data_IF_389624151562
#
_entry.id   IF_389624151562
#
_cell.length_a   1.000
_cell.length_b   1.000
_cell.length_c   1.000
_cell.angle_alpha   90.00
_cell.angle_beta   90.00
_cell.angle_gamma   90.00
#
_symmetry.space_group_name_H-M   'P 1'
#
loop_
_entity.id
_entity.type
_entity.pdbx_description
1 polymer ?
#
# COMPACT_ATOMS: atom_id res chain seq x y z
N UNK A 1 -25.36 -13.91 2.69
CA UNK A 1 -23.84 -13.04 2.03
C UNK A 1 -22.77 -13.99 1.72
N UNK A 2 -22.07 -13.90 1.07
CA UNK A 2 -21.12 -14.95 0.48
C UNK A 2 -19.83 -14.18 0.65
N UNK A 3 -18.92 -14.64 1.06
CA UNK A 3 -17.54 -13.39 1.53
C UNK A 3 -17.27 -13.50 -0.31
N UNK A 4 -17.26 -14.05 -1.29
CA UNK A 4 -16.56 -13.62 -2.25
C UNK A 4 -17.30 -12.59 -3.26
N UNK A 5 -18.14 -12.12 -2.40
CA UNK A 5 -18.92 -10.95 -2.94
C UNK A 5 -18.67 -9.98 -2.08
N UNK A 6 -17.89 -9.74 -1.30
CA UNK A 6 -17.10 -8.60 -0.47
C UNK A 6 -16.22 -7.82 -1.03
N UNK A 7 -15.52 -6.94 -1.23
CA UNK A 7 -14.49 -6.36 -1.87
C UNK A 7 -14.13 -5.62 -0.63
N UNK A 8 -12.66 -5.09 -0.78
CA UNK A 8 -11.85 -4.39 0.66
C UNK A 8 -10.60 -3.65 -0.11
N UNK A 9 -10.51 -2.86 0.47
CA UNK A 9 -9.12 -2.38 0.18
C UNK A 9 -8.42 -1.85 1.03
N UNK A 10 -7.09 -1.74 0.90
CA UNK A 10 -6.34 -1.47 2.29
C UNK A 10 -5.01 -0.10 1.86
N UNK A 11 -4.72 0.47 2.77
CA UNK A 11 -3.57 2.10 3.07
C UNK A 11 -2.64 0.87 3.45
N UNK A 12 -1.68 1.14 3.23
CA UNK A 12 -0.24 0.86 4.12
C UNK A 12 0.47 1.53 4.01
N UNK A 13 1.09 2.33 5.27
CA UNK A 13 2.09 3.58 5.08
C UNK A 13 3.70 2.48 5.37
N UNK A 14 4.17 3.10 4.69
CA UNK A 14 5.78 2.16 4.99
C UNK A 14 7.35 3.55 4.65
N UNK A 15 8.53 3.17 4.75
CA UNK A 15 9.10 3.98 4.69
C UNK A 15 10.15 2.72 4.55
N UNK A 16 11.49 3.59 3.92
CA UNK A 16 12.73 2.34 3.61
C UNK A 16 12.41 2.47 2.04
N UNK A 17 11.84 2.76 1.15
CA UNK A 17 11.45 2.16 -0.18
C UNK A 17 10.79 3.68 -0.51
N UNK A 18 11.08 4.26 -1.79
CA UNK A 18 10.80 5.28 -2.58
C UNK A 18 9.20 5.07 -3.21
N UNK A 19 8.43 5.73 -3.17
CA UNK A 19 7.04 5.46 -4.25
C UNK A 19 7.63 4.74 -5.63
N UNK A 20 9.06 5.04 -6.54
CA UNK A 20 9.21 5.13 -7.50
C UNK A 20 9.55 3.44 -7.59
N UNK A 21 10.57 3.37 -6.43
CA UNK A 21 11.19 1.92 -6.33
C UNK A 21 9.86 1.02 -6.13
N UNK A 22 8.88 1.24 -5.16
CA UNK A 22 7.87 0.46 -4.97
C UNK A 22 7.13 -0.09 -5.90
N UNK A 23 6.74 1.10 -7.04
CA UNK A 23 5.84 1.15 -7.91
C UNK A 23 6.71 0.38 -9.06
N UNK A 24 8.56 0.48 -9.61
CA UNK A 24 9.04 -0.64 -10.08
C UNK A 24 9.22 -1.75 -9.70
N UNK A 25 9.09 -2.16 -8.44
CA UNK A 25 9.14 -3.54 -7.95
C UNK A 25 7.52 -4.00 -8.32
N UNK A 26 6.78 -3.69 -7.53
CA UNK A 26 5.41 -4.15 -8.05
C UNK A 26 4.96 -4.29 -9.12
N UNK A 27 5.30 -3.32 -10.34
CA UNK A 27 5.37 -3.55 -11.70
C UNK A 27 6.30 -5.08 -12.39
N UNK A 28 7.16 -5.24 -12.07
CA UNK A 28 7.75 -6.17 -11.82
C UNK A 28 7.58 -7.56 -11.95
N UNK A 29 7.01 -7.73 -10.31
CA UNK A 29 6.28 -8.61 -9.86
C UNK A 29 4.88 -8.88 -10.80
N UNK A 30 3.58 -7.86 -11.55
CA UNK A 30 2.67 -8.08 -11.93
C UNK A 30 2.92 -8.61 -13.68
N UNK A 31 4.92 -7.60 -13.93
CA UNK A 31 4.86 -8.01 -15.60
C UNK A 31 4.26 -6.54 -16.32
N UNK A 32 4.19 -5.43 -15.51
CA UNK A 32 3.26 -4.32 -16.28
C UNK A 32 4.31 -3.04 -15.77
N UNK A 33 4.39 -2.40 -16.62
CA UNK A 33 5.06 -0.88 -16.53
C UNK A 33 4.54 0.13 -16.05
N UNK A 34 5.29 0.61 -15.12
CA UNK A 34 4.19 1.35 -13.69
C UNK A 34 4.08 2.74 -14.78
N UNK A 35 4.14 3.93 -14.29
CA UNK A 35 4.04 5.01 -14.36
C UNK A 35 3.37 6.23 -13.20
N UNK A 36 4.06 7.52 -13.67
CA UNK A 36 3.78 8.66 -12.90
C UNK A 36 2.48 9.13 -12.73
N UNK A 37 1.67 9.38 -12.32
CA UNK A 37 0.56 9.92 -12.15
C UNK A 37 0.63 11.66 -11.79
N UNK A 38 1.81 11.91 -10.70
CA UNK A 38 1.63 13.19 -10.39
C UNK A 38 0.95 13.41 -9.59
N UNK A 39 0.42 14.64 -9.41
CA UNK A 39 -0.36 15.38 -8.31
C UNK A 39 0.35 15.96 -7.11
N UNK A 40 -0.64 16.22 -6.45
CA UNK A 40 0.35 16.99 -5.26
C UNK A 40 1.32 15.71 -4.46
N UNK A 41 0.73 15.02 -4.09
CA UNK A 41 1.58 13.44 -3.54
C UNK A 41 2.16 12.69 -4.60
N UNK A 42 2.70 13.08 -5.78
CA UNK A 42 3.95 12.91 -6.23
C UNK A 42 3.58 11.18 -6.28
N UNK A 43 2.19 10.84 -6.91
CA UNK A 43 1.82 9.63 -6.84
C UNK A 43 2.38 8.32 -7.85
N UNK A 44 2.52 7.57 -8.14
CA UNK A 44 2.96 6.15 -8.87
C UNK A 44 1.94 5.47 -9.26
N UNK A 45 1.87 5.15 -10.36
CA UNK A 45 0.83 3.64 -10.26
C UNK A 45 1.30 2.30 -10.82
N UNK A 46 0.55 1.66 -10.97
CA UNK A 46 0.96 0.29 -11.64
C UNK A 46 -0.18 -0.26 -11.65
N UNK A 47 -0.50 -1.37 -12.77
CA UNK A 47 -1.83 -1.67 -13.28
C UNK A 47 -1.30 -3.36 -12.67
N UNK A 48 -2.28 -4.04 -12.23
CA UNK A 48 -2.32 -5.32 -12.62
C UNK A 48 -2.56 -6.18 -14.04
N UNK A 49 -2.18 -7.50 -13.85
CA UNK A 49 -3.13 -8.14 -14.92
C UNK A 49 -4.11 -7.81 -15.81
N UNK A 50 -5.00 -7.42 -14.44
CA UNK A 50 -6.20 -7.45 -14.33
C UNK A 50 -7.03 -6.08 -14.77
N UNK A 51 -6.15 -5.10 -14.21
CA UNK A 51 -6.03 -3.88 -15.05
C UNK A 51 -6.43 -3.05 -13.65
N UNK A 52 -6.31 -3.34 -12.76
CA UNK A 52 -6.66 -2.80 -11.22
C UNK A 52 -5.43 -2.11 -11.43
N UNK A 53 -5.84 -0.89 -10.77
CA UNK A 53 -4.61 0.40 -10.44
C UNK A 53 -4.06 0.09 -8.90
N UNK A 54 -2.73 0.11 -8.84
CA UNK A 54 -2.52 0.33 -7.43
C UNK A 54 -1.49 1.15 -7.29
N UNK A 55 -1.37 2.67 -6.28
CA UNK A 55 -1.21 3.40 -6.56
C UNK A 55 0.14 3.70 -4.82
N UNK A 56 1.03 4.41 -5.77
CA UNK A 56 2.18 4.51 -4.17
C UNK A 56 2.14 6.21 -4.39
N UNK A 57 1.73 7.08 -3.09
CA UNK A 57 1.53 7.94 -3.09
C UNK A 57 2.59 8.45 -1.39
N UNK A 58 2.60 10.00 -1.39
CA UNK A 58 3.40 10.39 -0.49
C UNK A 58 2.46 10.64 0.53
N UNK A 59 2.81 10.82 2.25
CA UNK A 59 1.76 11.09 3.43
C UNK A 59 3.01 11.35 4.16
N UNK A 60 2.62 12.47 4.50
CA UNK A 60 3.56 13.51 5.85
C UNK A 60 3.81 12.75 7.12
N UNK A 61 2.63 12.05 7.25
CA UNK A 61 2.57 11.50 8.60
C UNK A 61 3.85 10.29 9.12
N UNK A 62 4.66 10.39 7.82
CA UNK A 62 5.56 8.86 8.24
C UNK A 62 6.79 9.79 8.18
N UNK A 63 7.70 9.42 9.29
CA UNK A 63 9.08 9.44 9.43
C UNK A 63 9.65 8.77 8.76
N UNK A 64 10.20 9.28 7.76
CA UNK A 64 10.67 8.53 6.73
C UNK A 64 12.38 7.97 6.95
N UNK A 65 12.45 6.82 6.84
CA UNK A 65 14.26 6.32 6.79
C UNK A 65 14.44 5.58 5.81
N UNK A 66 16.09 5.44 5.90
CA UNK A 66 16.20 4.46 4.76
C UNK A 66 17.53 3.70 5.07
N UNK A 67 17.93 2.59 4.52
CA UNK A 67 19.13 1.61 4.93
C UNK A 67 20.20 2.37 4.93
N UNK A 68 21.20 2.28 5.57
CA UNK A 68 22.60 2.69 5.11
C UNK A 68 23.86 1.90 6.02
N UNK A 69 24.30 0.99 5.13
CA UNK A 69 24.92 -0.14 5.78
C UNK A 69 23.90 -1.11 6.78
N UNK A 70 24.21 -1.07 8.08
CA UNK A 70 23.04 -1.85 8.87
C UNK A 70 22.40 -0.99 9.62
N UNK A 71 22.02 0.65 9.42
CA UNK A 71 21.26 1.39 10.11
C UNK A 71 20.30 1.82 9.29
N UNK A 72 19.25 1.87 9.66
CA UNK A 72 18.24 2.97 9.17
C UNK A 72 18.60 4.35 9.84
N UNK A 73 18.25 5.36 8.48
CA UNK A 73 18.56 6.79 9.42
C UNK A 73 17.77 7.58 8.28
N UNK A 74 17.87 9.09 8.87
CA UNK A 74 16.87 9.68 8.09
C UNK A 74 16.84 9.92 6.60
N UNK A 75 15.52 10.30 6.27
CA UNK A 75 15.36 9.96 4.66
C UNK A 75 14.43 11.46 4.54
N UNK A 76 15.12 11.53 2.80
CA UNK A 76 14.16 12.96 2.65
C UNK A 76 12.47 12.09 2.29
N UNK A 77 11.49 13.28 1.84
CA UNK A 77 10.36 12.65 1.85
C UNK A 77 10.32 12.07 0.28
N UNK A 78 11.07 11.41 0.10
CA UNK A 78 10.93 10.54 -1.04
C UNK A 78 10.66 8.76 -0.79
N UNK A 79 10.66 8.78 0.45
CA UNK A 79 10.97 7.57 1.23
C UNK A 79 9.41 7.45 2.00
N UNK A 80 8.50 8.05 1.82
CA UNK A 80 7.27 8.48 2.37
C UNK A 80 6.54 7.72 1.21
N UNK A 81 5.92 6.10 1.51
CA UNK A 81 5.43 5.62 0.35
C UNK A 81 4.27 5.23 1.30
N UNK A 82 2.66 5.07 0.87
CA UNK A 82 1.52 5.03 1.48
C UNK A 82 1.12 3.86 0.37
N UNK A 83 1.19 2.86 0.06
CA UNK A 83 0.81 1.37 -0.80
C UNK A 83 -1.19 1.98 -0.98
N UNK A 84 -1.48 1.91 -2.26
CA UNK A 84 -3.29 2.39 -1.62
C UNK A 84 -3.54 1.09 -2.48
N UNK A 85 -4.38 0.74 -2.35
CA UNK A 85 -4.75 -1.34 -3.17
C UNK A 85 -5.85 -0.81 -4.04
N UNK A 86 -6.27 -1.19 -5.26
CA UNK A 86 -7.83 -1.17 -5.65
C UNK A 86 -8.58 -2.13 -4.80
N UNK A 87 -9.70 -1.88 -4.97
CA UNK A 87 -10.89 -2.70 -4.62
C UNK A 87 -10.73 -4.00 -5.17
N UNK A 88 -10.39 -4.73 -3.86
CA UNK A 88 -10.01 -6.54 -4.45
C UNK A 88 -11.38 -6.89 -3.91
N UNK A 89 -11.17 -8.65 -4.42
CA UNK A 89 -12.34 -9.49 -3.72
C UNK A 89 -11.42 -10.40 -2.72
N UNK A 90 -12.49 -10.90 -2.13
CA UNK A 90 -11.66 -12.00 -1.26
C UNK A 90 -10.51 -12.90 -1.35
N UNK A 91 -10.77 -13.00 -2.51
CA UNK A 91 -10.13 -14.17 -3.39
C UNK A 91 -8.55 -13.69 -3.82
N UNK A 92 -8.64 -12.62 -3.44
CA UNK A 92 -7.45 -11.55 -4.22
C UNK A 92 -6.37 -11.27 -3.11
N UNK A 93 -6.77 -11.96 -1.85
CA UNK A 93 -6.16 -11.41 -0.71
C UNK A 93 -4.67 -12.25 -1.17
N UNK A 94 -4.08 -13.32 -1.83
CA UNK A 94 -2.78 -13.98 -1.78
C UNK A 94 -1.88 -13.03 -2.67
N UNK A 95 -3.00 -12.26 -3.73
CA UNK A 95 -2.61 -11.44 -4.67
C UNK A 95 -1.76 -9.99 -3.72
N UNK A 96 -2.40 -9.34 -2.77
CA UNK A 96 -2.27 -8.45 -1.42
C UNK A 96 -0.70 -9.05 -0.84
N UNK A 97 -1.15 -10.27 -0.27
CA UNK A 97 0.16 -10.43 0.65
C UNK A 97 1.51 -10.48 -0.62
N UNK A 98 1.44 -10.93 -1.71
CA UNK A 98 2.56 -11.15 -2.33
C UNK A 98 3.08 -9.21 -2.87
N UNK A 99 2.18 -9.16 -3.16
CA UNK A 99 2.20 -7.64 -2.99
C UNK A 99 3.37 -6.75 -1.66
N UNK A 100 3.08 -6.83 -0.83
CA UNK A 100 3.51 -6.75 0.27
C UNK A 100 5.00 -7.39 0.66
N UNK A 101 4.62 -8.92 0.38
CA UNK A 101 6.34 -9.36 0.50
C UNK A 101 7.09 -8.68 -0.46
N UNK A 102 6.80 -8.31 -1.44
CA UNK A 102 7.41 -7.53 -2.76
C UNK A 102 8.03 -6.86 -2.29
N UNK A 103 7.18 -5.44 -1.70
CA UNK A 103 7.80 -4.44 -0.86
C UNK A 103 8.89 -4.64 -0.36
N UNK A 104 8.75 -5.81 1.07
CA UNK A 104 9.39 -5.81 2.08
C UNK A 104 10.92 -6.30 1.52
N UNK A 105 10.76 -7.10 0.18
CA UNK A 105 12.19 -7.57 0.21
C UNK A 105 12.97 -6.81 -0.72
N UNK A 106 12.25 -5.44 -0.88
CA UNK A 106 12.80 -4.04 -2.00
C UNK A 106 13.09 -3.04 -0.92
N UNK A 107 13.26 -3.28 0.77
CA UNK A 107 14.06 -2.43 1.44
C UNK A 107 12.37 -1.48 2.54
N UNK A 108 11.14 -1.84 1.93
CA UNK A 108 9.79 -1.44 2.36
C UNK A 108 10.11 -1.90 3.95
N UNK A 109 9.68 -1.14 4.76
CA UNK A 109 9.82 -1.41 6.27
C UNK A 109 8.61 -0.65 6.88
N UNK A 110 8.24 -0.94 8.39
CA UNK A 110 7.42 0.00 9.18
C UNK A 110 7.89 0.48 10.06
N UNK A 111 7.67 1.69 10.97
CA UNK A 111 8.32 2.22 11.84
C UNK A 111 6.90 2.49 12.91
N UNK A 112 6.55 3.31 13.78
CA UNK A 112 5.91 3.58 14.89
C UNK A 112 4.90 4.83 14.25
N UNK A 113 5.43 5.34 13.32
CA UNK A 113 4.75 6.38 12.57
C UNK A 113 4.12 5.91 10.99
N UNK A 114 4.14 4.30 10.80
CA UNK A 114 3.58 3.91 10.09
C UNK A 114 1.95 3.32 10.54
N UNK A 115 1.26 3.25 9.56
CA UNK A 115 -0.24 2.33 10.21
C UNK A 115 -0.87 1.55 8.68
N UNK A 116 -1.66 0.80 9.29
CA UNK A 116 -2.56 0.22 8.08
C UNK A 116 -3.88 0.40 8.16
N UNK A 117 -4.57 0.54 7.33
CA UNK A 117 -6.59 1.26 7.04
C UNK A 117 -6.82 -0.08 6.36
N UNK A 118 -7.74 -1.20 6.91
CA UNK A 118 -8.87 -1.77 5.71
C UNK A 118 -10.27 -1.22 5.58
N UNK A 119 -10.28 -0.55 4.95
CA UNK A 119 -11.73 -0.50 4.01
C UNK A 119 -12.79 -1.45 3.32
N UNK A 120 -13.93 -1.75 4.23
CA UNK A 120 -14.64 -3.25 4.01
C UNK A 120 -15.84 -2.80 3.11
N UNK A 121 -15.89 -3.20 1.65
CA UNK A 121 -17.62 -2.41 1.45
C UNK A 121 -18.25 -3.06 2.11
N UNK A 122 -19.08 -2.50 2.72
CA UNK A 122 -20.24 -3.32 3.58
C UNK A 122 -21.72 -2.68 3.44
N UNK A 123 -21.86 -2.08 2.11
CA UNK A 123 -23.15 -2.11 1.66
C UNK A 123 -24.34 -3.47 1.64
N UNK A 124 -23.81 -4.55 1.85
CA UNK A 124 -24.45 -5.82 2.16
C UNK A 124 -24.41 -5.87 3.53
N UNK A 125 -24.07 -5.28 4.45
CA UNK A 125 -23.10 -5.97 5.50
C UNK A 125 -24.02 -4.48 6.70
N UNK A 126 -23.58 -5.19 7.93
CA UNK A 126 -23.77 -4.60 9.57
C UNK A 126 -22.82 -3.77 9.34
N UNK A 127 -22.64 -2.59 10.02
CA UNK A 127 -21.94 -1.74 10.65
C UNK A 127 -21.07 -2.15 11.29
N UNK A 128 -20.75 -3.81 12.01
CA UNK A 128 -19.68 -4.42 13.03
C UNK A 128 -18.40 -4.90 11.94
N UNK A 129 -18.77 -4.07 10.48
CA UNK A 129 -16.91 -4.85 10.00
C UNK A 129 -16.26 -3.47 10.18
N UNK A 130 -16.83 -2.24 10.57
CA UNK A 130 -16.11 -1.07 10.31
C UNK A 130 -15.23 -0.71 11.60
N UNK A 131 -14.74 -1.96 12.85
CA UNK A 131 -14.55 -2.05 14.32
C UNK A 131 -12.75 -1.91 13.84
N UNK A 132 -12.44 -2.27 12.46
CA UNK A 132 -11.21 -2.09 12.29
C UNK A 132 -10.69 -0.67 12.22
N UNK A 133 -11.60 0.13 11.42
CA UNK A 133 -11.17 1.21 11.18
C UNK A 133 -11.37 1.71 12.32
N UNK A 134 -11.99 1.97 13.39
CA UNK A 134 -12.41 2.63 14.58
C UNK A 134 -11.01 2.45 15.16
N UNK A 135 -10.62 1.37 15.13
CA UNK A 135 -9.31 0.90 16.08
C UNK A 135 -7.87 1.77 15.44
N UNK A 136 -8.59 2.25 14.41
CA UNK A 136 -7.08 2.65 13.61
C UNK A 136 -6.94 4.22 14.31
N UNK A 137 -7.97 4.58 14.57
CA UNK A 137 -8.43 6.24 14.42
C UNK A 137 -7.71 7.00 15.78
N UNK A 138 -6.71 6.22 16.12
CA UNK A 138 -5.97 6.31 17.59
C UNK A 138 -5.09 7.54 17.51
#
# INVERSE_FOLDING_TARGET
MDLKEQYFGTEIEMTGITREEAANAVGELFGTQPYYIGTYYSTWGVRDLEGKEWKFTYDGSIHTQRRNGNRYVYADSEYSTEMVSPKLEYGEMEKLQQVVRCLRSHGGKVNSSCGMHVHVDASNHTCLLYTSDAADDK
#
